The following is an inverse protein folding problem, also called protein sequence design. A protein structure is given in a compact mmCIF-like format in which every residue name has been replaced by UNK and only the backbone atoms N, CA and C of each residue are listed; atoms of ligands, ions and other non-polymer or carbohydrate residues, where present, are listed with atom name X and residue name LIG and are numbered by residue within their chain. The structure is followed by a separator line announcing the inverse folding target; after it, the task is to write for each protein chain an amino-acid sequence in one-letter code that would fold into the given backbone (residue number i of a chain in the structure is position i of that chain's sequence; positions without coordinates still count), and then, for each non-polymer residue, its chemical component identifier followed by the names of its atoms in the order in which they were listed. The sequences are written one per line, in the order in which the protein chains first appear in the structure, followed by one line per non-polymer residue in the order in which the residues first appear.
data_IF_813385391306
#
_entry.id   IF_813385391306
#
_cell.length_a   1.000
_cell.length_b   1.000
_cell.length_c   1.000
_cell.angle_alpha   90.00
_cell.angle_beta   90.00
_cell.angle_gamma   90.00
#
_symmetry.space_group_name_H-M   'P 1'
#
loop_
_entity.id
_entity.type
_entity.pdbx_description
1 polymer ?
#
# COMPACT_ATOMS: atom_id res chain seq x y z
N UNK A 1 -74.79 -32.53 -2.78
CA UNK A 1 -74.23 -31.22 -3.15
C UNK A 1 -72.59 -31.71 -3.67
N UNK A 2 -72.36 -31.43 -4.68
CA UNK A 2 -70.62 -31.55 -5.19
C UNK A 2 -70.06 -30.60 -4.95
N UNK A 3 -68.74 -30.77 -4.01
CA UNK A 3 -68.36 -29.31 -3.39
C UNK A 3 -66.87 -29.31 -4.66
N UNK A 4 -66.84 -28.61 -5.40
CA UNK A 4 -65.97 -28.12 -6.89
C UNK A 4 -64.80 -27.44 -5.97
N UNK A 5 -63.97 -28.17 -5.61
CA UNK A 5 -62.73 -28.10 -4.98
C UNK A 5 -62.19 -26.78 -6.48
N UNK A 6 -62.00 -26.02 -6.12
CA UNK A 6 -61.39 -24.83 -6.52
C UNK A 6 -60.33 -25.24 -6.80
N UNK A 7 -58.72 -25.39 -7.38
CA UNK A 7 -57.85 -25.57 -7.60
C UNK A 7 -57.24 -24.07 -7.39
N UNK A 8 -56.71 -23.76 -6.16
CA UNK A 8 -55.78 -22.32 -6.49
C UNK A 8 -54.95 -22.80 -7.20
N UNK A 9 -54.61 -22.31 -8.52
CA UNK A 9 -53.95 -21.83 -9.40
C UNK A 9 -52.61 -21.00 -8.80
N UNK A 10 -51.71 -21.34 -8.23
CA UNK A 10 -50.74 -20.83 -7.17
C UNK A 10 -49.59 -20.29 -8.45
N UNK A 11 -49.85 -19.39 -9.41
CA UNK A 11 -49.13 -18.71 -10.12
C UNK A 11 -48.06 -18.13 -9.12
N UNK A 12 -47.24 -18.82 -9.30
CA UNK A 12 -45.87 -17.80 -8.09
C UNK A 12 -45.76 -16.71 -9.56
N UNK A 13 -46.05 -15.62 -8.68
CA UNK A 13 -45.73 -14.15 -9.27
C UNK A 13 -44.18 -14.02 -9.66
N UNK A 14 -43.76 -14.74 -11.31
CA UNK A 14 -42.40 -14.20 -11.45
C UNK A 14 -42.01 -13.29 -11.64
N UNK A 15 -42.61 -12.30 -12.19
CA UNK A 15 -42.67 -10.64 -12.07
C UNK A 15 -41.44 -9.69 -10.60
N UNK A 16 -42.39 -10.89 -9.68
CA UNK A 16 -41.50 -10.66 -8.02
C UNK A 16 -40.32 -11.22 -8.07
N UNK A 17 -40.07 -12.46 -8.39
CA UNK A 17 -38.93 -13.16 -8.26
C UNK A 17 -38.02 -12.35 -9.85
N UNK A 18 -38.18 -11.93 -10.46
CA UNK A 18 -37.58 -10.89 -10.97
C UNK A 18 -36.66 -10.03 -11.03
N UNK A 19 -38.04 -9.27 -10.39
CA UNK A 19 -37.54 -7.92 -8.94
C UNK A 19 -36.39 -8.10 -8.30
N UNK A 20 -36.82 -8.98 -7.27
CA UNK A 20 -36.14 -9.12 -6.14
C UNK A 20 -34.28 -9.76 -6.96
N UNK A 21 -34.41 -10.45 -8.05
CA UNK A 21 -32.90 -10.81 -9.00
C UNK A 21 -32.02 -9.95 -9.72
N UNK A 22 -32.96 -9.05 -9.89
CA UNK A 22 -32.69 -7.60 -10.34
C UNK A 22 -31.98 -6.47 -9.55
N UNK A 23 -32.90 -6.55 -8.62
CA UNK A 23 -32.32 -5.11 -7.39
C UNK A 23 -30.57 -6.22 -6.39
N UNK A 24 -30.56 -7.56 -6.47
CA UNK A 24 -29.43 -8.02 -6.00
C UNK A 24 -28.18 -8.07 -7.02
N UNK A 25 -28.86 -8.20 -8.18
CA UNK A 25 -27.77 -7.56 -9.38
C UNK A 25 -27.29 -6.45 -8.91
N UNK A 26 -27.35 -5.43 -9.27
CA UNK A 26 -27.69 -4.10 -8.64
C UNK A 26 -26.78 -3.72 -7.55
N UNK A 27 -27.24 -4.40 -6.41
CA UNK A 27 -27.20 -4.03 -5.48
C UNK A 27 -25.29 -4.74 -5.00
N UNK A 28 -24.81 -6.15 -5.72
CA UNK A 28 -23.47 -6.24 -6.19
C UNK A 28 -22.94 -5.87 -6.80
N UNK A 29 -23.57 -5.21 -7.93
CA UNK A 29 -22.75 -4.26 -8.82
C UNK A 29 -22.51 -2.97 -8.35
N UNK A 30 -23.45 -2.44 -7.84
CA UNK A 30 -22.93 -1.18 -6.83
C UNK A 30 -22.10 -1.19 -5.50
N UNK A 31 -21.89 -2.59 -4.85
CA UNK A 31 -20.98 -2.41 -3.76
C UNK A 31 -19.46 -2.97 -4.23
N UNK A 32 -19.55 -3.59 -5.42
CA UNK A 32 -18.25 -3.78 -6.36
C UNK A 32 -17.50 -2.47 -6.80
N UNK A 33 -18.54 -1.67 -7.50
CA UNK A 33 -18.03 -0.58 -7.66
C UNK A 33 -17.51 0.59 -6.85
N UNK A 34 -17.88 0.40 -5.65
CA UNK A 34 -17.45 1.14 -4.54
C UNK A 34 -16.37 0.44 -3.62
N UNK A 35 -16.05 -0.84 -4.14
CA UNK A 35 -14.89 -1.54 -3.78
C UNK A 35 -13.61 -1.04 -4.42
N UNK A 36 -13.30 0.02 -4.71
CA UNK A 36 -12.33 0.71 -5.06
C UNK A 36 -11.36 0.53 -4.10
N UNK A 37 -10.56 -0.85 -4.49
CA UNK A 37 -9.45 -0.99 -3.48
C UNK A 37 -8.65 0.30 -3.20
N UNK A 38 -8.83 0.87 -2.56
CA UNK A 38 -7.70 1.87 -1.28
C UNK A 38 -7.08 1.09 -0.33
N UNK A 39 -6.65 -0.37 -1.08
CA UNK A 39 -5.70 -0.88 -0.05
C UNK A 39 -4.49 -0.63 -0.91
N UNK A 40 -3.96 0.08 0.16
CA UNK A 40 -2.38 -0.72 -0.29
C UNK A 40 -2.01 -1.53 -0.83
N UNK A 41 -1.54 -1.31 -2.26
CA UNK A 41 -1.23 -2.11 -3.12
C UNK A 41 0.38 -2.53 -2.80
N UNK A 42 0.15 -3.29 -1.42
CA UNK A 42 0.95 -3.95 -1.06
C UNK A 42 1.57 -5.60 -1.73
N UNK A 43 2.42 -5.03 -2.32
CA UNK A 43 3.15 -6.39 -3.26
C UNK A 43 4.05 -6.78 -2.47
N UNK A 44 3.00 -7.86 -1.69
CA UNK A 44 4.12 -9.49 -1.15
C UNK A 44 4.92 -9.64 -1.54
N UNK A 45 6.00 -9.48 -1.88
CA UNK A 45 7.54 -10.37 -2.34
C UNK A 45 6.64 -11.95 -1.91
N UNK A 46 6.13 -12.52 -2.96
CA UNK A 46 6.16 -14.05 -3.27
C UNK A 46 7.57 -14.07 -2.79
N UNK A 47 7.88 -15.64 -2.02
CA UNK A 47 8.51 -15.92 -1.58
C UNK A 47 9.83 -16.63 -2.68
N UNK A 48 10.20 -16.01 -3.50
CA UNK A 48 10.75 -15.69 -4.45
C UNK A 48 12.46 -15.52 -4.04
N UNK A 49 13.07 -16.84 -3.76
CA UNK A 49 14.52 -16.97 -3.25
C UNK A 49 15.80 -16.10 -4.66
N UNK A 50 14.80 -15.15 -5.32
CA UNK A 50 15.96 -14.21 -6.10
C UNK A 50 15.81 -12.78 -5.54
N UNK A 51 16.23 -12.23 -4.64
CA UNK A 51 16.38 -10.56 -4.51
C UNK A 51 17.29 -10.59 -5.23
N UNK A 52 16.67 -9.39 -5.85
CA UNK A 52 17.61 -8.77 -7.07
C UNK A 52 18.39 -8.09 -5.90
N UNK A 53 20.29 -8.56 -6.44
CA UNK A 53 20.91 -7.99 -5.52
C UNK A 53 20.54 -6.38 -5.72
N UNK A 54 20.73 -5.46 -4.40
CA UNK A 54 19.51 -4.47 -4.76
C UNK A 54 20.89 -3.87 -4.15
N UNK A 55 22.01 -3.02 -5.39
CA UNK A 55 23.32 -2.95 -4.93
C UNK A 55 23.08 -1.33 -3.84
N UNK A 56 23.60 -1.03 -3.06
CA UNK A 56 23.24 0.17 -2.56
C UNK A 56 23.53 1.46 -2.77
N UNK A 57 24.06 1.35 -4.02
CA UNK A 57 23.98 2.40 -5.09
C UNK A 57 22.74 2.61 -5.77
N UNK A 58 22.12 1.59 -6.04
CA UNK A 58 20.81 1.82 -6.70
C UNK A 58 19.53 1.94 -6.15
N UNK A 59 18.99 2.46 -5.09
CA UNK A 59 18.68 2.68 -4.40
C UNK A 59 18.29 3.90 -3.53
N UNK A 60 17.20 4.62 -3.58
CA UNK A 60 17.65 5.38 -2.19
C UNK A 60 16.50 5.13 -0.50
N UNK A 61 17.08 4.75 0.15
CA UNK A 61 17.26 4.63 1.51
C UNK A 61 16.61 5.68 2.18
N UNK A 62 15.26 5.00 2.67
CA UNK A 62 14.49 6.58 3.62
C UNK A 62 14.57 5.86 5.03
N UNK A 63 15.09 5.84 6.17
CA UNK A 63 14.73 5.30 7.25
C UNK A 63 14.20 6.11 8.67
N UNK A 64 12.78 5.64 9.02
CA UNK A 64 12.60 6.24 9.75
C UNK A 64 12.93 5.98 11.54
N UNK A 65 13.08 7.18 12.05
CA UNK A 65 13.98 7.20 13.05
C UNK A 65 12.74 7.05 14.79
N UNK A 66 13.01 6.44 15.83
CA UNK A 66 12.78 7.40 16.93
C UNK A 66 12.29 8.53 16.93
N UNK A 67 10.84 9.14 16.95
CA UNK A 67 10.40 10.93 17.37
C UNK A 67 9.53 10.74 18.34
N UNK A 68 9.21 12.27 18.88
CA UNK A 68 8.08 12.35 19.79
C UNK A 68 6.61 11.70 19.23
N UNK A 69 5.76 11.58 19.98
CA UNK A 69 4.42 11.16 19.31
C UNK A 69 3.83 11.95 18.86
N UNK A 70 3.87 13.30 19.15
CA UNK A 70 2.70 14.00 17.96
C UNK A 70 3.86 15.30 18.00
N UNK A 71 4.94 15.17 17.64
CA UNK A 71 5.62 15.99 16.58
C UNK A 71 6.39 15.13 15.16
N UNK A 72 6.93 16.10 14.29
CA UNK A 72 7.33 15.78 13.23
C UNK A 72 8.02 14.35 13.15
N UNK A 73 8.26 13.74 11.95
CA UNK A 73 8.78 12.20 11.96
C UNK A 73 10.26 12.72 11.69
N UNK A 74 10.83 11.93 12.66
CA UNK A 74 12.60 12.19 12.22
C UNK A 74 13.12 11.02 11.50
N UNK A 75 13.35 11.53 9.90
CA UNK A 75 13.51 10.76 9.05
C UNK A 75 15.09 11.18 8.54
N UNK A 76 15.69 10.09 7.79
CA UNK A 76 17.52 10.41 7.32
C UNK A 76 17.24 9.26 5.89
N UNK A 77 17.66 10.09 4.59
CA UNK A 77 17.75 9.40 3.26
C UNK A 77 19.50 9.90 2.98
N UNK A 78 19.62 8.10 2.51
CA UNK A 78 21.09 7.81 2.55
C UNK A 78 22.30 7.97 3.46
N UNK A 79 21.26 7.86 4.60
CA UNK A 79 22.12 8.42 6.38
C UNK A 79 22.07 10.01 6.62
N UNK A 80 21.41 10.82 5.59
CA UNK A 80 21.58 12.00 6.09
C UNK A 80 20.13 12.65 6.96
N UNK A 81 20.14 13.34 8.14
CA UNK A 81 19.09 13.72 8.63
C UNK A 81 18.53 14.51 7.90
N UNK A 82 17.03 14.68 7.61
CA UNK A 82 16.13 15.28 6.58
C UNK A 82 14.57 15.70 7.40
N UNK A 83 14.53 16.74 7.01
CA UNK A 83 12.99 17.03 7.42
C UNK A 83 12.02 16.65 6.58
N UNK A 84 10.74 16.21 7.17
CA UNK A 84 9.66 15.54 6.06
C UNK A 84 9.44 16.93 5.04
N UNK A 85 9.28 18.21 4.80
CA UNK A 85 9.25 19.05 3.89
C UNK A 85 10.37 18.49 2.80
N UNK A 86 11.37 18.03 3.38
CA UNK A 86 12.76 18.27 2.36
C UNK A 86 13.01 16.86 1.83
N UNK A 87 12.05 15.90 2.29
CA UNK A 87 11.87 14.29 1.95
C UNK A 87 11.75 14.39 0.33
N UNK A 88 10.98 14.88 -0.47
CA UNK A 88 10.27 15.01 -1.49
C UNK A 88 11.16 15.42 -3.00
N UNK A 89 11.90 16.74 -2.63
CA UNK A 89 13.04 17.39 -3.23
C UNK A 89 14.34 16.42 -3.33
N UNK A 90 14.80 16.40 -2.01
CA UNK A 90 15.86 15.26 -2.22
C UNK A 90 15.87 13.74 -2.69
N UNK A 91 14.67 12.70 -2.33
CA UNK A 91 14.22 12.16 -3.27
C UNK A 91 14.14 12.21 -5.22
N UNK A 92 13.48 13.18 -5.27
CA UNK A 92 13.22 14.04 -6.44
C UNK A 92 14.53 14.08 -7.46
N UNK A 93 15.53 14.71 -6.67
CA UNK A 93 17.25 15.23 -7.22
C UNK A 93 17.93 13.68 -7.42
N UNK A 94 17.38 12.62 -6.33
CA UNK A 94 18.05 11.55 -6.77
C UNK A 94 17.19 10.62 -7.96
N UNK A 95 16.04 10.55 -8.20
CA UNK A 95 15.40 9.94 -9.06
C UNK A 95 15.55 10.29 -10.55
N UNK A 96 15.76 11.96 -10.92
CA UNK A 96 15.86 12.48 -11.72
C UNK A 96 17.15 12.09 -12.65
N UNK A 97 18.34 11.20 -11.57
CA UNK A 97 19.42 10.38 -12.05
C UNK A 97 19.15 9.51 -13.09
N UNK A 98 18.17 8.44 -12.43
CA UNK A 98 17.51 6.77 -12.63
C UNK A 98 16.13 6.80 -12.02
N UNK A 99 14.76 6.91 -12.78
CA UNK A 99 14.00 7.06 -12.47
C UNK A 99 13.21 5.98 -11.84
N UNK A 100 14.12 4.86 -12.59
CA UNK A 100 13.83 3.10 -12.02
C UNK A 100 14.09 3.06 -10.81
N UNK A 101 15.10 3.80 -9.93
CA UNK A 101 15.14 3.61 -8.72
C UNK A 101 14.04 3.42 -7.69
N UNK A 102 14.62 2.22 -7.21
CA UNK A 102 13.23 1.83 -5.92
C UNK A 102 13.82 2.98 -4.66
N UNK A 103 13.05 3.01 -4.03
CA UNK A 103 12.40 3.94 -2.26
C UNK A 103 12.07 2.63 -1.40
N UNK A 104 13.52 2.90 -0.68
CA UNK A 104 13.12 1.46 0.24
C UNK A 104 12.99 2.43 1.65
N UNK A 105 11.63 2.31 2.26
CA UNK A 105 11.62 2.97 3.29
C UNK A 105 11.67 1.79 4.28
N UNK A 106 12.72 1.81 5.52
CA UNK A 106 13.12 1.49 6.43
C UNK A 106 12.63 1.96 7.82
N UNK A 107 12.10 1.11 8.92
CA UNK A 107 11.40 1.68 9.91
C UNK A 107 12.18 1.60 11.15
N UNK A 108 13.03 2.08 12.48
CA UNK A 108 13.65 1.57 13.21
C UNK A 108 12.84 1.42 14.00
N UNK A 109 12.91 -0.02 15.03
CA UNK A 109 12.20 -0.50 15.73
C UNK A 109 11.17 0.22 16.80
N UNK A 110 11.94 1.36 17.27
CA UNK A 110 11.59 2.67 18.27
C UNK A 110 11.04 3.86 17.70
N UNK A 111 10.58 3.42 16.16
CA UNK A 111 9.87 4.68 15.75
C UNK A 111 8.35 4.80 15.58
N UNK A 112 7.53 5.22 15.65
CA UNK A 112 6.03 5.28 15.76
C UNK A 112 5.54 5.05 14.69
N UNK A 113 4.75 3.98 14.78
CA UNK A 113 3.63 3.97 13.38
C UNK A 113 3.31 4.76 12.34
N UNK A 114 2.76 5.63 13.35
CA UNK A 114 2.33 6.91 13.01
C UNK A 114 3.06 7.76 12.06
N UNK A 115 4.33 8.24 12.40
CA UNK A 115 5.53 8.88 11.62
C UNK A 115 6.11 7.74 10.53
N UNK A 116 6.16 6.67 10.39
CA UNK A 116 6.39 5.96 9.20
C UNK A 116 5.10 5.81 7.98
N UNK A 117 3.84 5.49 8.31
CA UNK A 117 2.47 6.32 7.68
C UNK A 117 2.83 7.42 7.10
N UNK A 118 2.90 8.57 7.95
CA UNK A 118 3.14 9.85 7.55
C UNK A 118 4.17 9.95 6.04
N UNK A 119 5.37 9.31 6.23
CA UNK A 119 6.59 9.57 5.85
C UNK A 119 6.03 8.79 3.97
N UNK A 120 5.73 7.66 4.24
CA UNK A 120 4.86 6.87 3.16
C UNK A 120 3.89 7.32 2.47
N UNK A 121 3.04 8.33 3.15
CA UNK A 121 2.06 9.05 2.40
C UNK A 121 2.25 10.50 1.78
N UNK A 122 3.39 10.96 2.61
CA UNK A 122 4.09 12.01 2.12
C UNK A 122 5.05 11.42 0.39
N UNK A 123 5.65 10.17 0.48
CA UNK A 123 6.46 9.54 -1.01
C UNK A 123 5.34 9.36 -1.86
N UNK A 124 4.04 9.12 -1.84
CA UNK A 124 2.66 8.77 -2.54
C UNK A 124 2.60 9.76 -3.24
N UNK A 125 2.46 11.01 -2.92
CA UNK A 125 2.17 12.38 -3.00
C UNK A 125 3.08 12.95 -3.65
N UNK A 126 4.18 12.35 -4.02
CA UNK A 126 4.94 13.02 -4.66
C UNK A 126 4.96 13.24 -6.35
N UNK A 127 3.46 12.62 -7.42
CA UNK A 127 3.29 12.72 -8.25
C UNK A 127 2.45 14.10 -8.60
N UNK A 128 1.89 14.30 -7.47
CA UNK A 128 0.54 15.39 -6.97
C UNK A 128 1.75 16.59 -6.88
N UNK A 129 2.40 16.33 -5.90
CA UNK A 129 3.35 17.91 -5.27
C UNK A 129 3.90 18.55 -5.67
N UNK A 130 5.31 17.44 -5.91
CA UNK A 130 6.14 17.62 -7.25
C UNK A 130 6.21 17.23 -8.41
N UNK A 131 5.41 16.40 -9.65
CA UNK A 131 5.33 15.93 -10.89
C UNK A 131 6.27 14.89 -10.94
N UNK A 132 6.69 14.07 -9.67
CA UNK A 132 7.98 12.82 -10.20
C UNK A 132 7.28 12.24 -9.10
N UNK A 133 6.76 10.87 -10.08
CA UNK A 133 6.46 9.52 -9.69
C UNK A 133 7.06 8.71 -9.09
N UNK A 134 7.15 8.41 -8.31
CA UNK A 134 7.97 7.07 -7.40
C UNK A 134 7.21 5.46 -8.08
N UNK A 135 8.01 5.03 -9.10
CA UNK A 135 7.56 3.53 -9.63
C UNK A 135 6.86 2.79 -8.06
N UNK A 136 8.55 2.45 -7.29
CA UNK A 136 8.61 1.33 -6.45
C UNK A 136 8.98 2.09 -5.30
N UNK A 137 8.14 1.72 -3.99
CA UNK A 137 8.40 1.88 -2.45
C UNK A 137 7.98 0.24 -2.10
N UNK A 138 8.76 0.12 -1.64
CA UNK A 138 9.54 -1.24 -0.31
C UNK A 138 9.53 -1.25 0.76
N UNK A 139 8.69 -1.68 1.72
CA UNK A 139 8.97 -1.61 2.82
C UNK A 139 9.40 -3.16 3.36
N UNK A 140 11.25 -3.12 3.97
CA UNK A 140 11.06 -4.54 3.92
C UNK A 140 10.98 -4.87 5.41
N UNK A 141 10.28 -5.75 5.66
CA UNK A 141 9.83 -6.91 7.28
C UNK A 141 11.22 -7.08 7.60
N UNK A 142 10.87 -6.68 9.22
CA UNK A 142 12.23 -7.36 10.34
C UNK A 142 12.95 -8.42 9.72
N UNK A 143 12.27 -9.79 9.31
CA UNK A 143 13.40 -10.70 8.31
C UNK A 143 13.88 -10.03 7.81
N UNK A 144 13.27 -9.74 6.88
CA UNK A 144 14.80 -9.27 5.49
C UNK A 144 15.73 -8.23 5.85
N UNK A 145 15.14 -7.30 6.77
CA UNK A 145 16.19 -6.69 7.47
C UNK A 145 17.55 -7.70 7.78
N UNK A 146 16.96 -7.88 8.76
CA UNK A 146 17.91 -9.28 9.66
C UNK A 146 18.74 -9.82 8.27
N UNK A 147 18.00 -10.67 7.44
CA UNK A 147 18.85 -11.09 6.79
C UNK A 147 19.19 -10.33 5.68
N UNK A 148 19.42 -9.27 5.44
CA UNK A 148 20.17 -8.22 4.87
C UNK A 148 21.45 -7.72 5.53
N UNK A 149 21.20 -7.69 6.87
CA UNK A 149 22.43 -7.54 7.48
C UNK A 149 23.44 -8.62 7.74
N UNK A 150 22.79 -10.07 7.47
CA UNK A 150 23.59 -11.13 7.70
C UNK A 150 24.24 -11.33 6.31
N UNK A 151 23.88 -11.26 5.61
CA UNK A 151 24.34 -10.66 4.08
C UNK A 151 25.93 -9.96 3.83
N UNK A 152 25.04 -9.10 4.00
CA UNK A 152 26.05 -8.17 4.62
C UNK A 152 27.83 -7.63 5.52
N UNK A 153 27.17 -8.66 6.62
CA UNK A 153 28.37 -8.69 7.49
C UNK A 153 28.09 -7.97 8.67
N UNK A 154 27.58 -7.33 8.57
CA UNK A 154 26.97 -5.93 9.73
C UNK A 154 25.62 -6.50 10.70
N UNK A 155 26.40 -7.46 11.54
CA UNK A 155 25.50 -7.65 12.55
C UNK A 155 25.15 -6.78 13.42
N UNK A 156 24.26 -7.12 14.46
CA UNK A 156 24.37 -5.88 15.30
C UNK A 156 25.35 -5.66 16.45
#
# INVERSE_FOLDING_TARGET
MKFSKKKLDSEIFTGSMADITFLLIIFFMLTMAFSSNRGIDFALPEDSSNLPEISQQDSVDVLVLPGPVDGPPVIQVDGKPIAIDGLLPDVAEKLKQNKDKPVILRTDPGAVYGNMVAVFDELRQSETKIGVKIETISIPTQREIENIWTMLGIGP
#
